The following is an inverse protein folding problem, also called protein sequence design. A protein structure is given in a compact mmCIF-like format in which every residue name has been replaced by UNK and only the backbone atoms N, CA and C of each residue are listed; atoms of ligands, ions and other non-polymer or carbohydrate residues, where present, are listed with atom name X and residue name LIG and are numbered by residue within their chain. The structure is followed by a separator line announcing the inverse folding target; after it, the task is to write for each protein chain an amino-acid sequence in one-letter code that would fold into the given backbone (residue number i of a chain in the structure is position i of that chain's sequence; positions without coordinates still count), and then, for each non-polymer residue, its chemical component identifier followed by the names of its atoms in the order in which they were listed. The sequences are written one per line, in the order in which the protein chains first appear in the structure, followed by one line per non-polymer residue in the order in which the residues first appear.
data_IF_367021832064
#
_entry.id   IF_367021832064
#
_cell.length_a   1.000
_cell.length_b   1.000
_cell.length_c   1.000
_cell.angle_alpha   90.00
_cell.angle_beta   90.00
_cell.angle_gamma   90.00
#
_symmetry.space_group_name_H-M   'P 1'
#
loop_
_entity.id
_entity.type
_entity.pdbx_description
1 polymer ?
#
# COMPACT_ATOMS: atom_id res chain seq x y z
N UNK A 1 9.25 7.36 -11.14
CA UNK A 1 8.57 8.72 -11.80
C UNK A 1 8.29 9.97 -10.54
N UNK A 2 9.57 10.67 -10.71
CA UNK A 2 9.31 11.92 -10.07
C UNK A 2 7.80 12.74 -10.26
N UNK A 3 6.79 12.80 -9.96
CA UNK A 3 6.13 13.56 -9.87
C UNK A 3 5.55 15.04 -9.87
N UNK A 4 7.07 15.82 -9.12
CA UNK A 4 7.05 17.06 -8.61
C UNK A 4 8.02 17.83 -10.06
N UNK A 5 8.97 16.96 -10.23
CA UNK A 5 9.31 17.38 -11.69
C UNK A 5 8.64 17.41 -12.67
N UNK A 6 7.86 16.10 -13.21
CA UNK A 6 7.42 16.04 -14.24
C UNK A 6 5.50 15.83 -14.08
N UNK A 7 4.86 16.63 -13.55
CA UNK A 7 3.21 17.22 -13.93
C UNK A 7 2.65 16.59 -14.97
N UNK A 8 2.48 15.79 -15.16
CA UNK A 8 1.63 15.24 -16.01
C UNK A 8 0.29 15.40 -15.83
N UNK A 9 -0.77 16.13 -16.54
CA UNK A 9 -2.06 15.92 -16.42
C UNK A 9 -2.40 14.40 -17.69
N UNK A 10 -3.01 13.55 -16.40
CA UNK A 10 -3.65 12.05 -16.64
C UNK A 10 -5.18 12.16 -16.50
N UNK A 11 -5.79 13.14 -16.72
CA UNK A 11 -7.36 13.33 -16.60
C UNK A 11 -8.03 12.76 -17.69
N UNK A 12 -7.28 12.69 -18.55
CA UNK A 12 -8.18 12.00 -20.05
C UNK A 12 -7.98 10.76 -19.77
N UNK A 13 -6.79 9.91 -19.45
CA UNK A 13 -6.93 8.60 -18.88
C UNK A 13 -7.62 8.38 -17.93
N UNK A 14 -7.95 8.61 -16.88
CA UNK A 14 -8.26 8.17 -15.60
C UNK A 14 -9.68 8.49 -15.68
N UNK A 15 -9.91 9.09 -16.62
CA UNK A 15 -11.84 9.32 -16.56
C UNK A 15 -11.92 7.68 -17.69
N UNK A 16 -11.32 7.24 -18.05
CA UNK A 16 -11.60 6.01 -18.89
C UNK A 16 -10.94 4.63 -17.74
N UNK A 17 -10.21 4.75 -17.24
CA UNK A 17 -9.62 3.75 -16.23
C UNK A 17 -8.98 3.93 -14.85
N UNK A 18 -9.44 4.04 -13.71
CA UNK A 18 -8.78 4.16 -12.06
C UNK A 18 -7.09 4.20 -12.53
N UNK A 19 -6.13 5.19 -12.27
CA UNK A 19 -4.74 5.18 -11.90
C UNK A 19 -4.62 5.06 -10.63
N UNK A 20 -3.57 4.53 -10.17
CA UNK A 20 -2.71 4.37 -9.05
C UNK A 20 -1.64 5.54 -8.97
N UNK A 21 -1.49 6.34 -8.03
CA UNK A 21 0.06 6.27 -7.60
C UNK A 21 0.35 5.14 -6.85
N UNK A 22 2.15 4.90 -6.97
CA UNK A 22 2.73 4.43 -6.41
C UNK A 22 3.75 4.94 -5.95
N UNK A 23 5.25 4.25 -6.93
CA UNK A 23 6.34 4.73 -5.83
C UNK A 23 6.46 6.44 -6.17
N UNK A 24 5.62 7.30 -6.71
CA UNK A 24 5.41 8.46 -7.09
C UNK A 24 5.00 9.24 -5.54
N UNK A 25 4.09 7.85 -4.72
CA UNK A 25 3.23 8.36 -3.88
C UNK A 25 3.90 8.20 -2.35
N UNK A 26 5.43 8.69 -2.27
CA UNK A 26 6.53 8.29 -1.38
C UNK A 26 6.29 9.43 0.41
N UNK A 27 5.34 10.52 -0.62
CA UNK A 27 4.85 11.43 0.69
C UNK A 27 3.73 11.72 0.42
N UNK A 28 2.37 12.65 1.49
CA UNK A 28 1.09 12.28 1.63
C UNK A 28 0.84 14.00 0.61
N UNK A 29 1.78 14.35 0.60
CA UNK A 29 1.83 15.79 -0.17
C UNK A 29 1.88 15.48 -1.50
N UNK A 30 2.65 14.78 -2.16
CA UNK A 30 2.51 14.06 -3.52
C UNK A 30 0.70 13.50 -4.18
N UNK A 31 0.56 12.96 -2.81
CA UNK A 31 -0.98 12.15 -3.00
C UNK A 31 -1.98 13.82 -3.72
N UNK A 32 -1.67 14.47 -2.74
CA UNK A 32 -2.17 16.08 -2.99
C UNK A 32 -1.64 16.32 -4.85
N UNK A 33 -1.00 16.79 -5.12
CA UNK A 33 -0.45 16.82 -6.30
C UNK A 33 -0.79 15.75 -7.28
N UNK A 34 -0.80 14.45 -6.85
CA UNK A 34 -1.28 13.87 -7.89
C UNK A 34 -2.70 13.68 -8.12
N UNK A 35 -3.94 13.91 -7.01
CA UNK A 35 -4.86 14.41 -6.91
C UNK A 35 -5.09 15.57 -7.79
N UNK A 36 -4.37 16.38 -7.72
CA UNK A 36 -4.90 17.27 -8.91
C UNK A 36 -4.52 17.27 -10.78
N UNK A 37 -3.48 16.41 -10.25
CA UNK A 37 -2.86 15.82 -12.54
C UNK A 37 -4.40 14.64 -12.68
N UNK A 38 -5.38 14.57 -11.39
CA UNK A 38 -5.93 13.48 -12.70
C UNK A 38 -5.92 11.95 -11.68
N UNK A 39 -4.80 11.85 -11.09
CA UNK A 39 -4.81 10.68 -10.27
C UNK A 39 -6.14 10.06 -9.44
N UNK A 40 -6.77 8.91 -9.49
CA UNK A 40 -8.06 8.32 -8.94
C UNK A 40 -7.67 7.23 -7.57
N UNK A 41 -6.51 7.37 -7.60
CA UNK A 41 -5.72 6.17 -6.46
C UNK A 41 -4.85 6.17 -5.80
N UNK A 42 -4.53 5.89 -4.54
CA UNK A 42 -3.20 5.64 -4.23
C UNK A 42 -2.62 3.67 -3.68
N UNK A 43 -1.31 3.50 -3.64
CA UNK A 43 -0.87 2.51 -3.07
C UNK A 43 0.19 3.27 -1.73
N UNK A 44 -0.56 2.64 -0.50
CA UNK A 44 -0.04 3.31 0.78
C UNK A 44 0.69 2.14 1.03
N UNK A 45 2.50 2.96 1.80
CA UNK A 45 3.25 1.77 1.92
C UNK A 45 3.82 2.33 3.24
N UNK A 46 3.53 1.51 4.14
CA UNK A 46 3.82 1.87 5.76
C UNK A 46 4.88 2.05 5.96
N UNK A 47 6.09 1.21 5.15
CA UNK A 47 7.42 0.53 5.21
C UNK A 47 7.85 1.91 5.20
N UNK A 48 7.84 2.79 4.34
CA UNK A 48 8.09 4.16 4.31
C UNK A 48 8.05 5.46 5.36
N UNK A 49 7.31 5.19 5.48
CA UNK A 49 6.87 5.55 7.35
C UNK A 49 5.40 5.31 7.21
N UNK A 50 4.85 4.96 9.01
CA UNK A 50 3.72 4.95 9.26
C UNK A 50 2.79 5.52 9.84
N UNK A 51 3.33 6.76 9.79
CA UNK A 51 2.62 8.17 9.92
C UNK A 51 2.56 8.85 8.76
N UNK A 52 3.32 9.39 7.70
CA UNK A 52 2.67 8.80 6.07
C UNK A 52 2.00 8.36 5.60
N UNK A 53 1.66 7.01 5.78
CA UNK A 53 0.92 6.00 5.23
C UNK A 53 -0.70 6.48 6.23
N UNK A 54 -0.97 6.59 7.17
CA UNK A 54 -2.22 7.23 7.87
C UNK A 54 -2.32 8.74 7.78
N UNK A 55 -1.21 9.44 7.65
CA UNK A 55 -2.15 10.70 6.62
C UNK A 55 -2.16 10.95 5.83
N UNK A 56 -2.00 10.13 4.40
CA UNK A 56 -1.99 9.44 3.08
C UNK A 56 -2.93 8.77 2.75
N UNK A 57 -3.48 7.97 4.24
CA UNK A 57 -4.96 7.28 3.91
C UNK A 57 -6.27 8.22 4.21
N UNK A 58 -6.14 8.81 5.26
CA UNK A 58 -7.31 10.01 6.00
C UNK A 58 -7.38 11.35 4.75
N UNK A 59 -5.98 11.67 3.96
CA UNK A 59 -6.23 12.68 3.17
C UNK A 59 -7.23 11.95 1.84
N UNK A 60 -6.71 11.12 1.43
CA UNK A 60 -7.19 10.29 0.00
C UNK A 60 -8.64 9.81 -0.19
N UNK A 61 -9.29 9.38 1.81
CA UNK A 61 -10.32 9.22 1.60
C UNK A 61 -11.27 10.11 2.14
N UNK A 62 -10.36 11.39 2.69
CA UNK A 62 -11.32 12.22 2.25
C UNK A 62 -11.22 13.38 1.08
N UNK A 63 -10.48 12.68 -0.19
CA UNK A 63 -10.77 13.57 -1.32
C UNK A 63 -11.23 12.40 -2.08
N UNK A 64 -11.79 11.23 -1.87
CA UNK A 64 -12.77 10.19 -2.62
C UNK A 64 -12.03 9.33 -3.53
N UNK A 65 -10.35 9.10 -3.11
CA UNK A 65 -9.25 8.42 -4.39
C UNK A 65 -10.00 6.96 -3.60
N UNK A 66 -9.20 5.70 -4.35
CA UNK A 66 -9.51 4.22 -3.85
C UNK A 66 -8.04 4.18 -3.46
N UNK A 67 -8.13 3.63 -2.06
CA UNK A 67 -6.90 3.34 -1.19
C UNK A 67 -6.60 1.71 -2.08
N UNK A 68 -5.26 1.45 -2.15
CA UNK A 68 -4.61 0.15 -2.25
C UNK A 68 -3.46 0.09 -0.64
N UNK A 69 -3.16 -1.28 -0.37
CA UNK A 69 -2.09 -1.14 0.32
C UNK A 69 -1.37 -2.11 -0.45
N UNK A 70 0.02 -1.67 -0.72
CA UNK A 70 1.10 -2.60 -0.85
C UNK A 70 2.85 -2.80 0.19
N UNK A 71 2.85 -3.75 0.11
CA UNK A 71 4.84 -4.30 0.97
C UNK A 71 5.78 -3.62 -0.73
N UNK A 72 6.83 -3.28 -0.24
CA UNK A 72 8.17 -3.07 -0.69
C UNK A 72 9.03 -4.56 -0.79
N UNK A 73 8.40 -5.73 -0.73
CA UNK A 73 9.28 -6.58 -0.34
C UNK A 73 9.81 -7.06 0.65
N UNK A 74 9.20 -5.98 1.73
CA UNK A 74 9.68 -6.18 2.84
C UNK A 74 9.23 -7.22 4.15
N UNK A 75 10.10 -8.32 4.69
CA UNK A 75 10.27 -9.20 5.63
C UNK A 75 8.85 -9.13 6.75
N UNK A 76 8.46 -10.23 7.22
CA UNK A 76 7.81 -9.97 8.36
C UNK A 76 7.12 -8.94 9.43
N UNK A 77 7.81 -8.60 10.08
CA UNK A 77 8.00 -7.42 10.99
C UNK A 77 6.93 -5.94 10.36
N UNK A 78 7.73 -5.76 9.41
CA UNK A 78 7.34 -4.84 8.19
C UNK A 78 6.17 -5.06 7.18
N UNK A 79 5.47 -6.36 7.80
CA UNK A 79 3.97 -6.52 7.20
C UNK A 79 3.28 -6.63 7.88
N UNK A 80 3.42 -6.60 9.17
CA UNK A 80 2.29 -5.92 10.71
C UNK A 80 1.43 -4.76 10.24
N UNK A 81 2.25 -3.60 10.09
CA UNK A 81 1.59 -2.59 10.04
C UNK A 81 0.40 -2.19 8.17
N UNK A 82 1.39 -3.11 7.29
CA UNK A 82 0.54 -3.04 6.33
C UNK A 82 -0.90 -3.57 6.13
N UNK A 83 -0.88 -4.64 7.00
CA UNK A 83 -1.86 -5.90 7.07
C UNK A 83 -2.81 -4.79 8.14
N UNK A 84 -2.22 -4.56 9.31
CA UNK A 84 -3.49 -3.46 10.12
C UNK A 84 -3.98 -2.31 9.47
N UNK A 85 -3.23 -1.67 8.57
CA UNK A 85 -4.13 -0.96 7.80
C UNK A 85 -4.56 -1.06 6.58
N UNK A 86 -4.52 -2.12 6.01
CA UNK A 86 -5.49 -2.69 4.72
C UNK A 86 -6.89 -3.21 5.57
N UNK A 87 -6.76 -3.87 6.70
CA UNK A 87 -7.48 -4.15 7.47
C UNK A 87 -8.71 -2.76 7.85
N UNK A 88 -8.14 -1.76 8.26
CA UNK A 88 -9.14 -0.62 8.71
C UNK A 88 -9.22 0.65 7.41
N UNK A 89 -8.44 0.63 6.55
CA UNK A 89 -8.94 1.64 5.46
C UNK A 89 -9.79 1.11 4.21
N UNK A 90 -10.53 0.16 4.56
CA UNK A 90 -10.96 -0.16 3.30
C UNK A 90 -10.26 -0.09 2.18
N UNK A 91 -9.84 -0.92 1.38
CA UNK A 91 -8.61 -0.99 0.05
C UNK A 91 -9.67 -1.93 -0.81
N UNK A 92 -9.24 -1.46 -2.48
CA UNK A 92 -10.09 -1.93 -3.50
C UNK A 92 -9.80 -3.52 -3.86
N UNK A 93 -8.60 -4.22 -3.22
CA UNK A 93 -8.42 -5.22 -3.27
C UNK A 93 -7.36 -6.23 -2.09
N UNK A 94 -7.91 -5.71 -1.02
CA UNK A 94 -7.12 -5.94 0.35
C UNK A 94 -5.91 -5.68 0.29
N UNK A 95 -4.76 -6.36 0.67
CA UNK A 95 -3.41 -6.15 0.44
C UNK A 95 -2.68 -6.82 -0.22
N UNK A 96 -1.18 -5.96 -0.74
CA UNK A 96 -0.38 -6.70 -1.64
C UNK A 96 0.83 -6.77 -0.61
N UNK A 97 1.04 -8.29 -0.69
CA UNK A 97 2.21 -8.94 -0.18
C UNK A 97 2.95 -9.73 -0.70
N UNK A 98 4.35 -9.84 -1.48
CA UNK A 98 5.41 -10.69 -2.09
C UNK A 98 6.84 -10.82 -1.33
N UNK A 99 6.57 -10.60 -0.06
CA UNK A 99 8.27 -10.50 0.36
C UNK A 99 8.21 -12.20 0.80
N UNK A 100 7.30 -12.96 0.71
CA UNK A 100 7.91 -14.45 1.49
C UNK A 100 7.66 -15.03 0.33
N UNK A 101 7.45 -14.96 -1.29
CA UNK A 101 7.64 -15.33 -2.15
C UNK A 101 9.07 -15.05 -2.33
N UNK A 102 10.20 -13.70 -2.40
CA UNK A 102 10.99 -13.68 -2.72
C UNK A 102 12.39 -14.07 -1.83
N UNK A 103 11.56 -13.89 -0.63
CA UNK A 103 12.58 -13.70 0.89
C UNK A 103 11.88 -14.79 2.04
N UNK A 104 11.42 -16.04 1.47
CA UNK A 104 11.12 -16.85 2.26
C UNK A 104 11.99 -17.20 3.57
N UNK A 105 13.05 -17.47 4.14
CA UNK A 105 13.64 -17.58 5.12
C UNK A 105 14.21 -16.19 5.77
N UNK A 106 13.94 -14.85 5.24
CA UNK A 106 14.29 -13.59 6.06
C UNK A 106 13.39 -13.47 7.08
N UNK A 107 11.73 -13.89 7.04
CA UNK A 107 11.07 -14.23 8.20
C UNK A 107 11.45 -15.06 9.40
N UNK A 108 12.44 -15.81 9.11
CA UNK A 108 12.21 -16.97 10.08
C UNK A 108 12.93 -16.61 11.30
N UNK A 109 13.60 -16.00 11.45
CA UNK A 109 14.06 -15.46 13.20
C UNK A 109 12.98 -14.58 13.88
N UNK A 110 12.56 -13.88 12.99
CA UNK A 110 11.18 -13.36 13.57
C UNK A 110 9.94 -13.75 13.99
N UNK A 111 10.07 -15.32 13.15
CA UNK A 111 8.62 -16.28 13.29
C UNK A 111 8.77 -16.90 14.35
N UNK A 112 10.06 -17.34 15.17
CA UNK A 112 10.19 -18.40 15.83
C UNK A 112 10.45 -17.29 17.37
N UNK A 113 10.40 -15.78 17.04
CA UNK A 113 10.37 -14.94 18.66
C UNK A 113 8.83 -15.03 18.40
N UNK A 114 8.11 -14.48 17.12
CA UNK A 114 6.74 -13.97 17.59
C UNK A 114 6.10 -14.83 16.83
N UNK A 115 5.79 -15.85 17.31
CA UNK A 115 4.39 -17.21 16.69
C UNK A 115 3.49 -17.04 16.36
N UNK A 116 2.77 -16.08 17.25
CA UNK A 116 1.55 -15.49 17.19
C UNK A 116 1.21 -14.77 15.43
N UNK A 117 2.21 -14.06 14.99
CA UNK A 117 2.47 -13.56 13.66
C UNK A 117 2.27 -14.57 12.38
N UNK A 118 2.45 -15.36 12.58
CA UNK A 118 2.68 -16.78 11.42
C UNK A 118 1.39 -17.25 11.74
N UNK A 119 -0.13 -16.84 12.80
CA UNK A 119 -1.34 -17.48 12.71
C UNK A 119 -1.87 -16.07 12.37
N UNK A 120 -1.50 -14.90 11.85
CA UNK A 120 -1.83 -14.24 10.90
C UNK A 120 -2.04 -14.62 9.15
N UNK A 121 -0.74 -14.41 8.83
CA UNK A 121 -0.34 -15.46 7.44
C UNK A 121 -1.67 -17.05 7.09
N UNK A 122 -1.88 -17.41 7.77
CA UNK A 122 -2.67 -18.48 8.33
C UNK A 122 -4.20 -18.57 8.10
N UNK A 123 -4.77 -17.38 8.25
CA UNK A 123 -6.26 -17.18 8.54
C UNK A 123 -6.75 -17.75 7.84
N UNK A 124 -8.17 -18.72 8.07
CA UNK A 124 -8.46 -19.31 7.02
C UNK A 124 -9.89 -18.28 6.35
N UNK A 125 -9.76 -17.26 6.75
CA UNK A 125 -10.31 -15.85 6.07
C UNK A 125 -9.66 -15.38 4.81
N UNK A 126 -9.88 -15.44 3.64
CA UNK A 126 -9.22 -15.36 2.65
C UNK A 126 -8.85 -13.82 2.60
N UNK A 127 -7.90 -13.34 3.22
CA UNK A 127 -7.28 -12.06 2.64
C UNK A 127 -7.10 -12.45 1.25
N UNK A 128 -7.72 -11.74 0.36
CA UNK A 128 -7.25 -11.68 -0.84
C UNK A 128 -5.87 -10.89 -1.33
N UNK A 129 -4.91 -11.88 -1.23
CA UNK A 129 -3.50 -11.83 -1.49
C UNK A 129 -3.66 -11.87 -2.62
N UNK A 130 -3.30 -11.00 -3.20
CA UNK A 130 -3.20 -10.97 -5.06
C UNK A 130 -1.54 -10.94 -5.39
N UNK A 131 -1.61 -12.27 -5.11
CA UNK A 131 -0.17 -12.46 -6.20
C UNK A 131 0.04 -12.51 -7.20
N UNK A 132 0.65 -11.32 -7.89
CA UNK A 132 1.00 -10.73 -8.95
C UNK A 132 1.97 -11.28 -9.58
#
# INVERSE_FOLDING_TARGET
YDLEANQIDVHSVSARKPLFMDESAHDWRLIRLGRRLGWTGVALKTCKTQTGALLGACWAKAHGMTLMVQDLTNPMLAQIPHVLLAAHVGTIAGVETNAMQFYPEASAPEAAVHPGENRMAKTDRPLRVILL
#
